data_IF_014794645839
#
_entry.id   IF_014794645839
#
_cell.length_a   1.000
_cell.length_b   1.000
_cell.length_c   1.000
_cell.angle_alpha   90.00
_cell.angle_beta   90.00
_cell.angle_gamma   90.00
#
_symmetry.space_group_name_H-M   'P 1'
#
loop_
_entity.id
_entity.type
_entity.pdbx_description
1 polymer ?
#
# COMPACT_ATOMS: atom_id res chain seq x y z
N UNK A 1 -15.33 -3.12 9.09
CA UNK A 1 -15.43 -1.61 8.80
C UNK A 1 -15.40 -1.25 7.71
N UNK A 2 -15.41 -2.01 6.24
CA UNK A 2 -15.89 -1.60 4.91
C UNK A 2 -16.68 -1.42 4.95
N UNK A 3 -17.79 -2.51 5.37
CA UNK A 3 -19.19 -2.31 5.16
C UNK A 3 -19.77 -0.69 5.65
N UNK A 4 -19.12 -0.86 7.19
CA UNK A 4 -19.53 0.80 7.37
C UNK A 4 -19.40 1.63 6.62
N UNK A 5 -18.12 2.12 6.23
CA UNK A 5 -18.18 3.13 5.32
C UNK A 5 -18.61 2.93 4.55
N UNK A 6 -19.22 1.73 3.26
CA UNK A 6 -19.87 1.98 2.79
C UNK A 6 -21.28 2.12 2.96
N UNK A 7 -21.93 2.30 4.20
CA UNK A 7 -23.31 2.45 4.59
C UNK A 7 -22.97 4.23 4.53
N UNK A 8 -22.11 4.63 4.98
CA UNK A 8 -22.03 5.83 5.57
C UNK A 8 -21.43 7.08 4.25
N UNK A 9 -20.77 6.12 3.75
CA UNK A 9 -20.77 7.17 2.38
C UNK A 9 -20.29 6.08 1.15
N UNK A 10 -21.14 5.74 0.65
CA UNK A 10 -20.75 4.82 -0.33
C UNK A 10 -20.17 5.45 -1.93
N UNK A 11 -20.26 6.44 -1.74
CA UNK A 11 -18.84 7.29 -2.83
C UNK A 11 -17.77 7.37 -2.80
N UNK A 12 -17.47 7.40 -1.18
CA UNK A 12 -16.01 7.39 -0.91
C UNK A 12 -15.12 6.24 -1.67
N UNK A 13 -14.06 7.02 -1.96
CA UNK A 13 -13.11 5.75 -2.55
C UNK A 13 -12.07 5.58 -1.22
N UNK A 14 -11.88 4.43 -1.15
CA UNK A 14 -11.32 4.01 -0.17
C UNK A 14 -9.78 3.14 -0.53
N UNK A 15 -8.72 3.67 -0.48
CA UNK A 15 -7.55 2.84 -0.61
C UNK A 15 -6.77 1.88 0.39
N UNK A 16 -6.57 0.83 0.35
CA UNK A 16 -6.53 -0.10 1.17
C UNK A 16 -5.02 -0.68 0.93
N UNK A 17 -3.48 0.23 1.96
CA UNK A 17 -2.68 -0.10 1.79
C UNK A 17 -1.89 -2.04 2.54
N UNK A 18 -1.18 -2.44 1.92
CA UNK A 18 -0.73 -3.72 2.19
C UNK A 18 0.32 -3.64 3.40
N UNK A 19 -0.03 -4.96 4.38
CA UNK A 19 0.98 -4.74 5.29
C UNK A 19 2.49 -5.09 5.02
N UNK A 20 3.06 -3.91 5.41
CA UNK A 20 4.56 -4.10 4.72
C UNK A 20 5.45 -5.12 5.07
N UNK A 21 6.20 -6.05 4.32
CA UNK A 21 7.05 -7.20 5.03
C UNK A 21 8.50 -6.65 5.68
N UNK A 22 8.11 -7.11 6.72
CA UNK A 22 9.32 -6.13 7.85
C UNK A 22 10.27 -7.44 8.28
N UNK A 23 11.98 -7.62 8.06
CA UNK A 23 12.50 -8.29 8.98
C UNK A 23 12.28 -8.40 10.29
N UNK A 24 11.55 -7.78 11.16
CA UNK A 24 11.25 -7.48 12.33
C UNK A 24 10.28 -9.02 12.57
N UNK A 25 9.30 -8.65 11.70
CA UNK A 25 8.00 -9.94 11.91
C UNK A 25 8.19 -11.12 10.78
N UNK A 26 9.78 -11.17 10.41
CA UNK A 26 9.73 -11.77 9.14
C UNK A 26 9.38 -13.60 9.56
N UNK A 27 8.77 -13.91 10.89
CA UNK A 27 8.68 -15.17 11.35
C UNK A 27 7.42 -15.50 11.08
N UNK A 28 6.27 -14.39 11.33
CA UNK A 28 4.88 -14.46 10.62
C UNK A 28 4.67 -13.65 9.17
N UNK A 29 5.60 -13.71 8.02
CA UNK A 29 5.49 -13.09 7.06
C UNK A 29 4.56 -14.15 6.37
N UNK A 30 4.58 -15.30 6.30
CA UNK A 30 3.56 -16.18 5.97
C UNK A 30 2.24 -15.49 6.61
N UNK A 31 2.11 -15.67 7.44
CA UNK A 31 0.40 -15.42 7.65
C UNK A 31 0.50 -14.07 6.95
N UNK A 32 1.31 -12.72 7.35
CA UNK A 32 0.88 -11.65 6.77
C UNK A 32 0.57 -11.77 5.45
N UNK A 33 1.24 -12.54 4.72
CA UNK A 33 0.94 -12.22 3.14
C UNK A 33 -0.37 -12.86 3.10
N UNK A 34 -0.73 -13.87 3.55
CA UNK A 34 -1.89 -14.40 3.20
C UNK A 34 -3.32 -13.62 3.69
N UNK A 35 -2.89 -12.56 4.45
CA UNK A 35 -3.71 -11.46 4.96
C UNK A 35 -3.60 -10.59 3.99
N UNK A 36 -2.71 -10.07 3.61
CA UNK A 36 -2.75 -9.04 2.04
C UNK A 36 -3.57 -9.64 1.07
N UNK A 37 -3.17 -11.02 0.67
CA UNK A 37 -3.71 -11.64 -0.23
C UNK A 37 -5.41 -11.59 -0.04
N UNK A 38 -6.14 -12.02 0.98
CA UNK A 38 -7.08 -11.84 1.41
C UNK A 38 -7.90 -10.26 1.57
N UNK A 39 -7.18 -9.42 1.92
CA UNK A 39 -7.32 -8.00 2.01
C UNK A 39 -7.58 -7.44 0.35
N UNK A 40 -6.46 -8.11 -0.66
CA UNK A 40 -6.70 -7.72 -2.25
C UNK A 40 -7.98 -8.32 -2.28
N UNK A 41 -8.46 -9.47 -2.00
CA UNK A 41 -9.75 -9.92 -2.54
C UNK A 41 -10.99 -9.19 -2.18
N UNK A 42 -10.78 -8.74 -0.60
CA UNK A 42 -12.03 -8.32 -0.27
C UNK A 42 -12.18 -6.87 -1.02
N UNK A 43 -10.93 -6.24 -1.55
CA UNK A 43 -11.38 -4.96 -2.27
C UNK A 43 -11.73 -5.02 -3.55
N UNK A 44 -11.40 -6.15 -4.29
CA UNK A 44 -12.00 -6.32 -5.68
C UNK A 44 -13.46 -6.55 -5.44
N UNK A 45 -14.25 -7.26 -4.49
CA UNK A 45 -15.39 -7.40 -4.29
C UNK A 45 -16.30 -6.17 -3.93
N UNK A 46 -15.97 -5.20 -3.38
CA UNK A 46 -16.40 -3.75 -2.68
C UNK A 46 -15.99 -2.97 -3.35
N UNK A 47 -17.06 -2.07 -3.86
CA UNK A 47 -16.67 -1.20 -4.31
C UNK A 47 -16.52 0.26 -4.20
N UNK A 48 -15.65 0.72 -5.12
CA UNK A 48 -14.72 2.02 -4.75
C UNK A 48 -13.86 1.79 -3.82
N UNK A 49 -13.47 0.16 -3.83
CA UNK A 49 -12.33 -0.10 -3.15
C UNK A 49 -10.78 -0.29 -3.01
N UNK A 50 -9.71 0.14 -3.60
CA UNK A 50 -8.75 -0.26 -3.84
C UNK A 50 -7.37 -0.64 -2.78
N UNK A 51 -7.13 -1.82 -3.07
CA UNK A 51 -6.06 -2.55 -3.01
C UNK A 51 -4.55 -2.17 -3.40
N UNK A 52 -3.24 -1.42 -2.25
CA UNK A 52 -2.14 -1.46 -3.07
C UNK A 52 -1.05 -2.11 -2.08
N UNK A 53 -0.71 -2.54 -3.38
CA UNK A 53 0.52 -3.58 -2.97
C UNK A 53 1.68 -3.24 -2.64
N UNK A 54 2.39 -3.40 -1.29
CA UNK A 54 3.98 -2.92 -1.72
C UNK A 54 5.00 -3.64 -1.28
N UNK A 55 4.94 -5.52 -1.13
CA UNK A 55 5.62 -6.40 -1.17
C UNK A 55 6.40 -6.13 -2.07
N UNK A 56 6.81 -5.74 -3.06
CA UNK A 56 7.37 -6.14 -4.13
C UNK A 56 8.24 -4.71 -4.23
N UNK A 57 8.00 -3.62 -3.40
CA UNK A 57 8.89 -2.34 -2.92
C UNK A 57 10.03 -2.65 -2.16
N UNK A 58 9.80 -3.75 -1.44
CA UNK A 58 10.81 -3.75 -0.25
C UNK A 58 11.41 -5.62 -0.46
N UNK A 59 10.96 -6.02 -0.82
CA UNK A 59 11.88 -7.45 -0.86
C UNK A 59 12.69 -7.73 -1.32
N UNK A 60 14.25 -7.59 -1.48
CA UNK A 60 15.59 -7.57 -2.36
C UNK A 60 15.24 -9.23 -3.17
N UNK A 61 16.55 -9.16 -3.66
CA UNK A 61 16.81 -10.34 -4.60
C UNK A 61 16.35 -11.77 -4.04
N UNK A 62 17.22 -11.44 -2.72
CA UNK A 62 16.93 -12.83 -2.12
C UNK A 62 15.06 -12.95 -1.44
N UNK A 63 14.75 -12.41 -1.82
CA UNK A 63 13.14 -12.12 -1.17
C UNK A 63 12.91 -12.07 0.41
N UNK A 64 14.25 -11.05 0.60
CA UNK A 64 14.07 -11.10 2.37
C UNK A 64 14.06 -9.37 1.98
N UNK A 65 13.16 -8.65 3.48
CA UNK A 65 13.26 -7.28 3.27
C UNK A 65 14.92 -6.56 3.16
N UNK A 66 14.89 -5.36 2.52
CA UNK A 66 16.15 -4.71 1.87
C UNK A 66 16.65 -3.63 3.51
N UNK A 67 17.17 -3.93 4.14
CA UNK A 67 17.62 -3.83 5.68
C UNK A 67 17.56 -1.61 4.78
N UNK A 68 18.25 -1.34 4.28
CA UNK A 68 18.25 -0.32 4.01
C UNK A 68 17.15 0.82 3.61
N UNK A 69 16.09 -0.22 3.50
CA UNK A 69 14.60 0.51 3.76
C UNK A 69 13.90 0.84 4.51
N UNK A 70 14.76 0.30 5.89
CA UNK A 70 14.23 0.43 7.25
C UNK A 70 14.97 0.68 8.28
N UNK A 71 14.35 1.42 9.36
CA UNK A 71 15.25 1.97 10.52
C UNK A 71 15.96 0.48 11.04
N UNK A 72 16.85 0.73 12.07
CA UNK A 72 17.59 -0.06 12.51
C UNK A 72 16.59 -1.08 13.76
N UNK A 73 15.62 -0.42 13.89
CA UNK A 73 14.54 -1.29 14.48
C UNK A 73 14.07 -2.93 13.76
N UNK A 74 14.47 -2.78 11.95
CA UNK A 74 13.74 -3.34 10.89
C UNK A 74 12.04 -3.74 11.27
N UNK A 75 11.24 -2.54 11.50
CA UNK A 75 10.11 -2.42 11.60
C UNK A 75 9.93 -0.89 10.93
N UNK A 76 10.08 0.36 11.47
CA UNK A 76 9.79 1.54 11.00
C UNK A 76 10.61 1.67 9.12
N UNK A 77 9.84 2.52 8.51
CA UNK A 77 10.77 2.41 7.50
C UNK A 77 11.45 3.21 7.58
N UNK A 78 12.59 3.69 6.92
CA UNK A 78 13.80 4.66 6.92
C UNK A 78 13.06 5.87 5.59
N UNK A 79 13.98 7.09 5.59
CA UNK A 79 13.60 8.02 4.70
C UNK A 79 13.30 7.39 3.35
N UNK A 80 14.12 6.61 2.62
CA UNK A 80 14.70 5.99 1.71
C UNK A 80 13.18 4.79 1.67
N UNK A 81 12.89 4.40 2.44
CA UNK A 81 11.36 3.46 2.35
C UNK A 81 10.07 4.34 2.53
N UNK A 82 10.16 5.02 3.24
CA UNK A 82 8.85 6.30 3.17
C UNK A 82 9.01 6.81 1.49
N UNK A 83 10.07 7.51 0.91
CA UNK A 83 10.17 7.11 -0.44
C UNK A 83 9.05 6.58 -1.62
N UNK A 84 9.79 4.97 -1.16
CA UNK A 84 9.20 4.06 -2.20
C UNK A 84 7.44 3.69 -1.56
N UNK A 85 7.15 4.39 -0.60
CA UNK A 85 5.76 3.91 -0.21
C UNK A 85 5.20 5.35 -0.56
N UNK A 86 5.85 6.45 -0.44
CA UNK A 86 4.84 7.56 -0.74
C UNK A 86 4.52 7.71 -2.63
N UNK A 87 5.72 7.01 -3.12
CA UNK A 87 5.82 6.94 -4.88
C UNK A 87 4.57 5.95 -5.27
N UNK A 88 4.51 4.72 -4.59
CA UNK A 88 3.60 3.59 -4.86
C UNK A 88 2.57 4.34 -4.65
N UNK A 89 1.46 5.06 -3.38
CA UNK A 89 0.57 5.73 -3.20
C UNK A 89 0.35 6.79 -4.08
N UNK A 90 1.22 7.21 -4.27
CA UNK A 90 0.86 8.79 -5.00
C UNK A 90 0.70 8.04 -7.01
N UNK A 91 1.21 6.96 -6.95
CA UNK A 91 0.37 6.30 -8.53
C UNK A 91 -0.44 5.40 -8.52
N UNK A 92 -1.50 5.36 -7.42
CA UNK A 92 -2.71 5.44 -7.23
C UNK A 92 -3.95 6.43 -7.07
N UNK A 93 -3.29 7.51 -6.23
CA UNK A 93 -4.06 8.62 -5.75
C UNK A 93 -4.07 9.24 -7.16
N UNK A 94 -3.09 9.84 -7.51
CA UNK A 94 -2.98 10.81 -8.83
C UNK A 94 -3.98 10.69 -9.92
N UNK A 95 -4.06 9.30 -10.45
CA UNK A 95 -5.17 8.94 -11.06
C UNK A 95 -6.50 9.59 -10.79
N UNK A 96 -6.58 9.06 -9.21
CA UNK A 96 -8.18 10.17 -8.88
C UNK A 96 -8.49 11.15 -8.68
N UNK A 97 -7.21 12.06 -8.31
CA UNK A 97 -7.67 12.98 -8.10
C UNK A 97 -7.96 14.11 -9.42
N UNK A 98 -6.90 13.72 -10.67
CA UNK A 98 -6.60 14.39 -11.77
C UNK A 98 -8.27 14.19 -12.01
N UNK A 99 -9.28 12.79 -11.89
CA UNK A 99 -10.10 12.64 -12.68
C UNK A 99 -10.67 12.83 -14.30
N UNK A 100 -11.16 12.61 -14.55
CA UNK A 100 -11.57 13.09 -16.22
C UNK A 100 -11.27 14.28 -16.56
N UNK A 101 -10.33 14.30 -17.33
CA UNK A 101 -10.09 15.50 -17.89
C UNK A 101 -9.54 16.34 -17.35
N UNK A 102 -9.07 16.28 -15.65
CA UNK A 102 -7.80 16.93 -14.82
C UNK A 102 -6.68 16.77 -15.71
N UNK A 103 -6.16 18.04 -15.14
CA UNK A 103 -4.66 18.37 -16.15
C UNK A 103 -4.08 18.13 -14.75
N UNK A 104 -2.84 17.44 -15.21
CA UNK A 104 -1.59 16.30 -14.56
C UNK A 104 -0.90 17.70 -13.86
N UNK A 105 -0.62 17.66 -12.89
CA UNK A 105 0.07 18.94 -12.43
C UNK A 105 1.65 18.49 -12.63
N UNK A 106 2.23 19.57 -13.10
CA UNK A 106 3.42 19.12 -13.78
C UNK A 106 4.50 18.86 -12.62
N UNK A 107 4.29 19.61 -11.73
CA UNK A 107 5.56 19.65 -10.93
C UNK A 107 5.49 18.56 -9.41
N UNK A 108 5.26 17.21 -10.27
CA UNK A 108 5.41 16.00 -9.25
C UNK A 108 6.61 15.91 -8.77
N UNK A 109 7.23 15.77 -7.66
CA UNK A 109 8.45 15.52 -6.69
C UNK A 109 9.07 14.31 -6.92
#
# INVERSE_FOLDING_TARGET
FLDHVRRESPETVMLVVAVTPTESRWAVWPQIRRLNERLAGLCDETAHTIFIPTEDLYLGPTGRPQPELFRTDRLHLSPAGYARWNKRIRSYLDPLVAGPGGTEPADQP
#
